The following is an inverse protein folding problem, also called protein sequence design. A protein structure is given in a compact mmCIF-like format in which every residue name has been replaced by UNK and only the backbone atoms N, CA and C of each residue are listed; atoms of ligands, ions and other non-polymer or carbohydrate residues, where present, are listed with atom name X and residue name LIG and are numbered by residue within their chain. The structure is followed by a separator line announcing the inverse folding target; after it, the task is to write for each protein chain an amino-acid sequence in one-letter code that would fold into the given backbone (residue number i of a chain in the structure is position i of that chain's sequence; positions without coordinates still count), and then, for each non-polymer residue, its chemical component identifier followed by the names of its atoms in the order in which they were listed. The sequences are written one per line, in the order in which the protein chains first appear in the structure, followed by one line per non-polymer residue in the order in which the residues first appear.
data_IF_911593563721
#
_entry.id   IF_911593563721
#
_cell.length_a   1.000
_cell.length_b   1.000
_cell.length_c   1.000
_cell.angle_alpha   90.00
_cell.angle_beta   90.00
_cell.angle_gamma   90.00
#
_symmetry.space_group_name_H-M   'P 1'
#
loop_
_entity.id
_entity.type
_entity.pdbx_description
1 polymer ?
#
# COMPACT_ATOMS: atom_id res chain seq x y z
N UNK A 1 20.25 -41.94 -14.37
CA UNK A 1 19.57 -40.60 -15.21
C UNK A 1 18.61 -40.15 -14.22
N UNK A 2 18.58 -38.43 -14.04
CA UNK A 2 18.21 -37.94 -13.52
C UNK A 2 16.56 -37.72 -13.84
N UNK A 3 15.72 -37.64 -13.17
CA UNK A 3 14.85 -37.42 -12.87
C UNK A 3 13.95 -35.83 -12.96
N UNK A 4 13.92 -34.84 -13.62
CA UNK A 4 13.62 -33.64 -13.66
C UNK A 4 12.29 -33.16 -13.44
N UNK A 5 12.08 -33.23 -11.97
CA UNK A 5 10.92 -32.54 -11.48
C UNK A 5 10.89 -31.44 -11.88
N UNK A 6 9.44 -30.62 -12.69
CA UNK A 6 9.40 -29.67 -12.71
C UNK A 6 8.54 -28.60 -11.17
N UNK A 7 9.71 -27.81 -11.11
CA UNK A 7 9.51 -27.36 -9.92
C UNK A 7 8.76 -26.10 -10.64
N UNK A 8 7.71 -25.36 -10.63
CA UNK A 8 6.65 -24.45 -10.89
C UNK A 8 7.55 -23.45 -10.46
N UNK A 9 7.32 -22.18 -11.88
CA UNK A 9 8.21 -20.79 -11.36
C UNK A 9 7.06 -20.07 -10.07
N UNK A 10 8.21 -20.36 -9.31
CA UNK A 10 7.80 -18.77 -7.93
C UNK A 10 8.71 -17.78 -9.23
N UNK A 11 7.47 -16.78 -9.56
CA UNK A 11 8.15 -15.67 -10.68
C UNK A 11 8.07 -14.71 -9.96
N UNK A 12 9.07 -14.20 -10.09
CA UNK A 12 10.15 -13.40 -9.16
C UNK A 12 8.84 -12.26 -9.23
N UNK A 13 7.79 -11.65 -8.13
CA UNK A 13 7.57 -10.45 -8.46
C UNK A 13 7.85 -9.35 -8.54
N UNK A 14 9.21 -8.96 -9.41
CA UNK A 14 10.01 -7.77 -9.22
C UNK A 14 10.89 -7.25 -8.11
N UNK A 15 11.31 -6.52 -8.33
CA UNK A 15 11.91 -6.00 -7.37
C UNK A 15 11.44 -5.35 -6.13
N UNK A 16 10.13 -4.56 -6.14
CA UNK A 16 9.22 -3.69 -5.72
C UNK A 16 7.82 -4.80 -5.02
N UNK A 17 8.70 -6.12 -4.48
CA UNK A 17 7.50 -6.94 -4.01
C UNK A 17 6.62 -6.79 -2.94
N UNK A 18 5.42 -6.73 -2.60
CA UNK A 18 4.38 -6.40 -1.46
C UNK A 18 3.84 -7.62 -1.04
N UNK A 19 3.65 -7.64 0.05
CA UNK A 19 3.28 -8.74 1.50
C UNK A 19 2.25 -9.56 0.93
N UNK A 20 1.28 -8.99 -0.26
CA UNK A 20 0.13 -9.97 -0.77
C UNK A 20 0.29 -10.31 -2.25
N UNK A 21 1.51 -10.32 -2.44
CA UNK A 21 1.92 -11.07 -3.68
C UNK A 21 1.38 -12.62 -4.32
N UNK A 22 1.35 -13.37 -3.77
CA UNK A 22 1.36 -14.72 -3.41
C UNK A 22 -0.69 -14.64 -3.43
N UNK A 23 -1.29 -13.57 -2.97
CA UNK A 23 -2.93 -13.74 -2.85
C UNK A 23 -3.42 -12.61 -3.91
N UNK A 24 -2.53 -12.14 -4.83
CA UNK A 24 -2.83 -11.98 -6.15
C UNK A 24 -2.75 -11.92 -7.32
N UNK A 25 -3.42 -11.68 -8.83
CA UNK A 25 -2.58 -11.51 -10.22
C UNK A 25 -2.26 -10.35 -10.49
N UNK A 26 -0.81 -10.67 -11.69
CA UNK A 26 -1.15 -9.28 -12.37
C UNK A 26 -1.97 -9.32 -13.28
N UNK A 27 -2.25 -8.12 -13.55
CA UNK A 27 -2.98 -8.21 -15.02
C UNK A 27 -2.79 -6.79 -15.68
N UNK A 28 -3.50 -6.32 -17.01
CA UNK A 28 -3.18 -5.56 -17.62
C UNK A 28 -2.85 -4.31 -16.70
N UNK A 29 -1.42 -3.56 -16.92
CA UNK A 29 -1.21 -2.25 -16.30
C UNK A 29 -1.98 -1.29 -16.90
N UNK A 30 -2.82 -0.79 -15.60
CA UNK A 30 -3.73 0.64 -15.50
C UNK A 30 -2.72 1.78 -15.66
N UNK A 31 -2.98 2.28 -16.69
CA UNK A 31 -1.74 3.86 -16.82
C UNK A 31 -2.62 4.91 -15.68
N UNK A 32 -1.69 4.93 -14.71
CA UNK A 32 -1.97 6.10 -13.44
C UNK A 32 -1.59 7.92 -14.12
N UNK A 33 -2.13 8.55 -13.63
CA UNK A 33 -1.37 9.84 -13.80
C UNK A 33 -0.63 10.40 -13.12
N UNK A 34 0.93 10.42 -13.61
CA UNK A 34 2.12 10.89 -14.00
C UNK A 34 2.29 10.93 -12.17
N UNK A 35 1.83 11.96 -11.64
CA UNK A 35 1.61 12.31 -10.42
C UNK A 35 1.16 11.18 -9.04
N UNK A 36 0.76 10.16 -9.44
CA UNK A 36 -0.02 9.02 -8.98
C UNK A 36 1.12 8.13 -8.93
N UNK A 37 1.67 7.89 -10.28
CA UNK A 37 2.58 7.08 -10.44
C UNK A 37 4.15 7.19 -9.47
N UNK A 38 3.97 8.40 -9.90
CA UNK A 38 5.35 9.04 -8.79
C UNK A 38 5.38 8.66 -7.60
N UNK A 39 4.29 8.76 -6.44
CA UNK A 39 3.85 8.27 -5.51
C UNK A 39 4.59 6.35 -4.98
N UNK A 40 4.88 6.07 -6.45
CA UNK A 40 5.37 4.00 -6.02
C UNK A 40 7.00 4.41 -6.17
N UNK A 41 8.01 3.57 -5.70
CA UNK A 41 9.04 3.62 -5.72
C UNK A 41 9.60 3.37 -7.45
N UNK A 42 10.78 4.56 -7.68
CA UNK A 42 10.84 4.71 -8.77
C UNK A 42 10.03 4.87 -10.00
N UNK A 43 8.57 5.03 -10.02
CA UNK A 43 7.75 5.07 -10.63
C UNK A 43 7.00 3.83 -10.90
N UNK A 44 7.47 2.53 -10.16
CA UNK A 44 7.15 1.17 -10.41
C UNK A 44 5.60 0.57 -9.76
N UNK A 45 4.69 0.15 -9.93
CA UNK A 45 3.85 -0.16 -9.76
C UNK A 45 3.42 -1.23 -10.59
N UNK A 46 2.30 -2.24 -10.04
CA UNK A 46 1.71 -3.41 -10.53
C UNK A 46 0.04 -3.62 -10.44
N UNK A 47 -0.36 -3.59 -11.78
CA UNK A 47 -2.02 -3.75 -11.61
C UNK A 47 -2.39 -4.79 -11.75
N UNK A 48 -3.15 -5.35 -10.76
CA UNK A 48 -3.57 -6.42 -9.95
C UNK A 48 -4.82 -6.90 -9.87
N UNK A 49 -5.44 -8.00 -9.35
CA UNK A 49 -6.75 -8.26 -9.13
C UNK A 49 -6.29 -9.32 -7.67
N UNK A 50 -7.04 -9.45 -7.13
CA UNK A 50 -6.83 -10.18 -5.62
C UNK A 50 -7.70 -11.69 -5.54
N UNK A 51 -6.94 -12.54 -5.30
CA UNK A 51 -7.80 -13.83 -5.80
C UNK A 51 -8.51 -14.56 -4.91
N UNK A 52 -8.29 -13.58 -3.41
CA UNK A 52 -8.86 -13.83 -2.08
C UNK A 52 -8.91 -12.83 -1.22
N UNK A 53 -10.02 -13.02 -0.57
CA UNK A 53 -10.02 -11.44 0.27
C UNK A 53 -8.51 -11.23 1.34
N UNK A 54 -8.33 -10.01 1.11
CA UNK A 54 -7.45 -9.49 1.83
C UNK A 54 -7.48 -8.29 3.22
N UNK A 55 -6.73 -8.22 3.87
CA UNK A 55 -6.55 -7.63 4.98
C UNK A 55 -5.41 -6.56 4.55
N UNK A 56 -6.07 -4.93 4.86
CA UNK A 56 -5.44 -3.68 4.82
C UNK A 56 -5.13 -2.67 5.43
N UNK A 57 -4.25 -2.14 5.89
CA UNK A 57 -4.62 -0.69 7.08
C UNK A 57 -4.06 0.61 6.35
N UNK A 58 -5.10 1.75 6.75
CA UNK A 58 -4.76 2.87 6.58
C UNK A 58 -4.92 3.31 7.65
N UNK A 59 -3.76 4.47 8.05
CA UNK A 59 -3.55 5.02 8.88
C UNK A 59 -3.97 6.78 8.37
N UNK A 60 -4.81 8.01 9.27
CA UNK A 60 -5.40 8.69 9.31
C UNK A 60 -5.63 9.15 10.28
N UNK A 61 -6.04 10.79 9.93
CA UNK A 61 -6.56 11.72 11.16
C UNK A 61 -6.08 13.31 10.96
N UNK A 62 -6.65 13.97 11.51
CA UNK A 62 -6.89 15.77 11.22
C UNK A 62 -7.69 15.83 10.15
N UNK A 63 -7.60 16.37 8.58
CA UNK A 63 -8.30 16.05 7.66
C UNK A 63 -8.19 14.70 7.08
N UNK A 64 -7.33 13.89 6.84
CA UNK A 64 -6.90 12.66 5.90
C UNK A 64 -8.60 11.48 6.78
N UNK A 65 -9.43 11.69 6.21
CA UNK A 65 -10.62 10.41 6.57
C UNK A 65 -9.86 9.31 5.83
N UNK A 66 -10.60 8.16 6.78
CA UNK A 66 -10.50 6.78 6.35
C UNK A 66 -10.55 6.37 5.05
N UNK A 67 -11.71 6.56 4.08
CA UNK A 67 -11.95 6.84 2.89
C UNK A 67 -11.21 7.24 1.32
N UNK A 68 -9.90 7.56 2.19
CA UNK A 68 -8.77 7.78 0.97
C UNK A 68 -8.27 6.87 0.49
N UNK A 69 -7.39 6.80 -0.75
CA UNK A 69 -6.95 5.79 -1.63
C UNK A 69 -5.79 4.83 -0.95
N UNK A 70 -5.19 5.40 -0.06
CA UNK A 70 -4.27 4.66 -0.03
C UNK A 70 -4.21 3.60 1.38
N UNK A 71 -3.65 2.52 1.09
CA UNK A 71 -3.73 1.70 2.21
C UNK A 71 -1.88 0.89 2.18
N UNK A 72 -1.78 0.28 3.22
CA UNK A 72 -0.52 -0.68 3.24
C UNK A 72 -0.84 -2.35 3.82
N UNK A 73 0.03 -3.32 3.82
CA UNK A 73 -0.16 -4.39 4.16
C UNK A 73 -0.23 -4.65 5.74
N UNK A 74 0.73 -3.70 6.45
CA UNK A 74 1.01 -3.67 7.72
C UNK A 74 0.45 -3.13 8.72
N UNK A 75 -0.10 -3.50 10.03
CA UNK A 75 -0.72 -2.71 10.86
C UNK A 75 0.01 -1.94 11.02
N UNK A 76 0.17 -0.44 11.58
CA UNK A 76 0.83 0.69 12.37
C UNK A 76 0.94 0.53 13.87
N UNK A 77 2.36 0.36 13.69
CA UNK A 77 3.02 -0.12 15.44
C UNK A 77 3.10 1.74 15.91
N UNK A 78 3.21 2.69 15.58
CA UNK A 78 3.17 3.74 16.22
C UNK A 78 3.18 5.14 15.38
N UNK A 79 2.79 6.18 15.46
CA UNK A 79 2.57 7.22 14.64
C UNK A 79 3.97 7.83 14.26
N UNK A 80 4.97 7.57 14.62
CA UNK A 80 6.24 7.96 14.13
C UNK A 80 6.65 7.39 13.15
N UNK A 81 7.00 6.02 13.42
CA UNK A 81 7.35 4.76 12.26
C UNK A 81 6.67 4.74 11.10
N UNK A 82 5.21 4.71 11.61
CA UNK A 82 4.15 5.14 10.39
C UNK A 82 4.57 6.44 9.04
N UNK A 83 4.93 7.48 9.91
CA UNK A 83 5.50 8.49 9.41
C UNK A 83 6.47 8.33 8.13
N UNK A 84 7.65 7.42 8.85
CA UNK A 84 8.87 7.01 7.89
C UNK A 84 8.88 6.24 7.23
N UNK A 85 7.94 5.00 7.42
CA UNK A 85 7.77 4.05 6.63
C UNK A 85 6.71 4.19 5.13
N UNK A 86 5.79 5.18 5.51
CA UNK A 86 4.83 5.31 4.49
C UNK A 86 5.01 6.97 3.71
N UNK A 87 6.40 7.40 4.03
CA UNK A 87 6.89 8.58 3.45
C UNK A 87 6.10 10.00 4.06
N UNK A 88 5.19 10.38 4.86
CA UNK A 88 4.14 10.87 5.38
C UNK A 88 4.80 12.46 5.47
N UNK A 89 4.40 12.95 4.41
CA UNK A 89 4.96 14.45 4.69
C UNK A 89 4.66 15.41 6.51
N UNK A 90 5.25 15.53 7.41
CA UNK A 90 4.85 16.40 8.19
C UNK A 90 3.86 18.02 7.91
N UNK A 91 4.12 17.79 6.59
CA UNK A 91 3.32 19.18 6.09
C UNK A 91 1.98 19.02 5.40
N UNK A 92 2.05 17.81 5.31
CA UNK A 92 0.39 17.49 5.17
C UNK A 92 -0.32 17.39 6.16
N UNK A 93 -0.40 17.57 7.38
CA UNK A 93 -0.76 17.87 8.82
C UNK A 93 -1.21 16.35 9.33
N UNK A 94 -1.51 14.96 8.47
CA UNK A 94 -2.10 14.09 9.10
C UNK A 94 -1.18 13.53 10.15
N UNK A 95 -2.31 13.20 11.21
CA UNK A 95 -2.13 13.11 12.62
C UNK A 95 -1.46 12.03 12.76
N UNK A 96 -1.92 11.15 11.70
CA UNK A 96 -2.10 9.55 11.69
C UNK A 96 -2.87 8.87 12.93
N UNK A 97 -4.07 9.81 13.37
CA UNK A 97 -4.41 9.26 15.53
C UNK A 97 -4.93 7.95 15.36
N UNK A 98 -5.64 7.96 14.06
CA UNK A 98 -6.35 6.83 13.58
C UNK A 98 -6.20 5.44 12.84
N UNK A 99 -6.08 4.17 12.77
CA UNK A 99 -5.97 3.09 11.72
C UNK A 99 -7.24 2.79 11.53
N UNK A 100 -7.47 2.19 10.10
CA UNK A 100 -8.69 1.26 9.72
C UNK A 100 -8.26 0.52 9.13
N UNK A 101 -9.01 -1.21 9.56
CA UNK A 101 -8.41 -2.53 9.47
C UNK A 101 -9.34 -2.19 7.87
N UNK A 102 -8.93 -2.30 6.78
CA UNK A 102 -9.91 -2.04 5.55
C UNK A 102 -10.19 -3.92 5.24
N UNK A 103 -10.98 -4.29 4.62
CA UNK A 103 -11.43 -5.75 4.26
C UNK A 103 -11.91 -5.72 2.84
N UNK A 104 -10.83 -5.92 2.19
CA UNK A 104 -10.61 -6.02 0.71
C UNK A 104 -10.93 -6.98 -0.14
N UNK A 105 -12.62 -7.19 -0.74
CA UNK A 105 -12.97 -8.35 -1.83
C UNK A 105 -12.41 -9.02 -2.71
N UNK A 106 -12.09 -10.65 -2.40
CA UNK A 106 -12.05 -11.41 -3.94
C UNK A 106 -12.71 -10.49 -5.27
N UNK A 107 -11.30 -10.32 -6.08
CA UNK A 107 -11.82 -9.90 -7.38
C UNK A 107 -11.56 -8.17 -7.72
N UNK A 108 -11.21 -7.51 -6.59
CA UNK A 108 -10.85 -5.95 -6.57
C UNK A 108 -9.52 -6.22 -7.03
N UNK A 109 -9.39 -4.74 -7.96
CA UNK A 109 -8.18 -4.02 -8.75
C UNK A 109 -7.81 -3.41 -7.92
N UNK A 110 -6.24 -3.32 -7.87
CA UNK A 110 -5.49 -2.41 -7.30
C UNK A 110 -4.33 -2.25 -7.50
N UNK A 111 -3.68 -1.37 -7.68
CA UNK A 111 -2.04 -0.66 -8.27
C UNK A 111 -1.31 -0.91 -6.53
N UNK A 112 -0.63 -1.88 -6.58
CA UNK A 112 0.59 -2.09 -6.12
C UNK A 112 1.85 -1.82 -6.03
N UNK A 113 3.00 -1.56 -5.21
CA UNK A 113 4.36 -1.35 -4.82
C UNK A 113 4.89 -1.23 -3.62
N UNK A 114 5.56 -0.04 -3.83
CA UNK A 114 6.49 0.55 -1.99
C UNK A 114 6.37 1.81 -2.81
N UNK A 115 6.21 2.70 -1.42
CA UNK A 115 5.83 3.91 -0.90
C UNK A 115 7.38 4.34 -1.61
N UNK A 116 7.58 5.59 -2.40
CA UNK A 116 8.45 6.66 -2.92
C UNK A 116 9.23 7.63 -1.70
N UNK A 117 10.31 7.49 -1.59
CA UNK A 117 10.77 8.56 -0.63
C UNK A 117 9.99 9.61 -0.93
N UNK A 118 10.33 10.63 0.27
CA UNK A 118 9.93 12.23 0.36
C UNK A 118 11.09 13.03 1.03
N UNK A 119 10.87 14.22 0.65
CA UNK A 119 12.10 15.16 1.37
C UNK A 119 10.98 16.07 2.31
N UNK A 120 11.10 16.35 3.74
CA UNK A 120 10.43 17.45 4.10
C UNK A 120 10.67 18.67 3.17
N UNK A 121 9.90 19.66 3.82
CA UNK A 121 10.68 21.43 3.36
C UNK A 121 11.69 21.67 3.90
N UNK A 122 12.57 21.09 5.04
CA UNK A 122 14.13 21.24 5.57
C UNK A 122 14.99 20.53 4.70
N UNK A 123 14.41 19.90 4.30
CA UNK A 123 15.93 18.71 3.27
C UNK A 123 15.58 17.43 3.98
N UNK A 124 15.10 17.19 4.99
CA UNK A 124 15.02 15.84 5.58
C UNK A 124 14.50 14.47 4.84
N UNK A 125 15.48 13.52 4.63
CA UNK A 125 14.61 12.28 4.25
C UNK A 125 13.83 11.75 5.05
N UNK A 126 12.55 11.20 4.23
CA UNK A 126 11.99 10.44 4.31
C UNK A 126 12.04 8.55 3.42
N UNK A 127 12.46 7.93 4.04
CA UNK A 127 13.06 6.92 3.10
C UNK A 127 11.47 6.29 2.37
N UNK A 128 10.54 5.78 3.35
CA UNK A 128 9.43 5.27 2.51
C UNK A 128 9.64 3.54 2.49
N UNK A 129 9.15 3.11 1.78
CA UNK A 129 9.41 2.14 1.53
C UNK A 129 8.84 0.72 2.10
N UNK A 130 7.35 1.55 2.42
CA UNK A 130 6.40 0.62 3.52
C UNK A 130 5.66 -0.23 1.57
N UNK A 131 4.90 -1.26 1.80
CA UNK A 131 4.03 -1.66 0.90
C UNK A 131 3.07 -0.32 0.83
N UNK A 132 3.04 0.20 -0.56
CA UNK A 132 1.77 1.08 -0.99
C UNK A 132 0.53 0.53 -1.83
N UNK A 133 -0.68 0.24 -1.39
CA UNK A 133 -1.48 -0.16 -2.09
C UNK A 133 -2.62 1.62 -2.60
N UNK A 134 -2.77 1.08 -3.76
CA UNK A 134 -4.04 2.29 -4.39
C UNK A 134 -5.41 1.27 -4.42
N UNK A 135 -6.00 2.00 -3.33
CA UNK A 135 -7.41 1.39 -3.36
C UNK A 135 -8.36 1.67 -4.89
N UNK A 136 -9.41 1.51 -5.21
CA UNK A 136 -9.90 1.70 -6.33
C UNK A 136 -10.91 3.13 -6.17
N UNK A 137 -11.28 3.62 -6.90
CA UNK A 137 -11.69 5.40 -6.68
C UNK A 137 -13.48 5.16 -6.10
N UNK A 138 -14.09 5.96 -4.81
CA UNK A 138 -15.09 5.36 -4.02
C UNK A 138 -15.18 4.34 -3.85
N UNK A 139 -14.38 3.65 -3.24
CA UNK A 139 -14.49 1.97 -2.70
C UNK A 139 -15.41 1.85 -1.49
N UNK A 140 -16.05 1.11 -1.40
CA UNK A 140 -17.12 1.16 -0.29
C UNK A 140 -16.59 1.22 1.26
N UNK A 141 -17.02 2.44 1.69
CA UNK A 141 -16.81 1.88 3.03
C UNK A 141 -16.68 1.43 4.38
N UNK A 142 -17.91 0.53 3.87
CA UNK A 142 -18.48 -0.96 4.48
C UNK A 142 -17.39 -1.88 4.44
N UNK A 143 -16.16 -1.72 3.82
CA UNK A 143 -15.23 -2.60 3.73
C UNK A 143 -14.41 -2.36 5.14
N UNK A 144 -14.26 -1.02 5.61
CA UNK A 144 -14.06 -0.66 6.88
C UNK A 144 -14.23 -1.82 8.38
N UNK A 145 -13.69 -2.85 8.46
CA UNK A 145 -14.10 -3.72 9.51
C UNK A 145 -13.78 -2.82 11.08
N UNK A 146 -12.96 -2.23 11.12
CA UNK A 146 -12.76 -1.41 12.36
C UNK A 146 -11.74 -0.64 12.51
N UNK A 147 -12.05 0.50 13.03
CA UNK A 147 -11.07 1.96 13.66
C UNK A 147 -10.38 1.54 14.74
N UNK A 148 -8.80 2.02 14.71
CA UNK A 148 -8.35 2.15 16.39
C UNK A 148 -7.41 3.45 16.30
N UNK A 149 -7.15 4.04 17.67
CA UNK A 149 -6.23 4.55 17.90
C UNK A 149 -4.90 3.98 17.65
N UNK A 150 -3.86 5.23 16.75
CA UNK A 150 -2.38 4.56 16.60
C UNK A 150 -1.89 5.58 17.94
N UNK A 151 -0.97 4.47 18.85
CA UNK A 151 -0.10 4.99 19.73
C UNK A 151 1.06 6.08 19.09
N UNK A 152 1.23 7.22 19.81
CA UNK A 152 2.74 8.21 19.55
C UNK A 152 3.88 7.45 18.98
#
# INVERSE_FOLDING_TARGET
MLESGSKGGSGSFGIYSTKIDNKVRVIDKQELPSWLGKTFKDGNYRTVVTNEEIIVYRSFGHNAEAGGAFATSSPALNRVQTKIDSAILPEWKNTLRYEAEIVIPKGTTLNIGRVEEQFTMSGARLAGDADQFLLPENWDLNWIKSIREVKP
#
